data_IF_070709053570
#
_entry.id   IF_070709053570
#
_cell.length_a   1.000
_cell.length_b   1.000
_cell.length_c   1.000
_cell.angle_alpha   90.00
_cell.angle_beta   90.00
_cell.angle_gamma   90.00
#
_symmetry.space_group_name_H-M   'P 1'
#
loop_
_entity.id
_entity.type
_entity.pdbx_description
1 polymer ?
#
# COMPACT_ATOMS: atom_id res chain seq x y z
N UNK A 1 -1.73 -34.69 45.25
CA UNK A 1 -2.39 -33.69 44.67
C UNK A 1 -1.74 -32.16 44.23
N UNK A 2 -0.37 -32.26 43.63
CA UNK A 2 0.18 -31.23 43.13
C UNK A 2 0.22 -31.55 41.78
N UNK A 3 0.00 -33.42 41.00
CA UNK A 3 0.40 -33.80 39.56
C UNK A 3 -0.94 -33.31 38.81
N UNK A 4 -2.15 -33.17 39.61
CA UNK A 4 -3.54 -33.03 39.07
C UNK A 4 -3.38 -31.16 38.29
N UNK A 5 -2.68 -30.98 39.36
CA UNK A 5 -2.60 -29.48 38.71
C UNK A 5 -2.23 -28.85 37.37
N UNK A 6 -0.83 -29.35 37.33
CA UNK A 6 0.57 -29.17 36.25
C UNK A 6 -0.29 -29.85 35.11
N UNK A 7 -1.11 -30.76 34.93
CA UNK A 7 -1.74 -31.78 33.79
C UNK A 7 -2.77 -30.19 33.23
N UNK A 8 -3.79 -29.95 34.11
CA UNK A 8 -4.68 -29.00 33.83
C UNK A 8 -3.61 -27.69 33.13
N UNK A 9 -3.04 -27.34 33.21
CA UNK A 9 -2.21 -26.00 32.67
C UNK A 9 -1.45 -26.48 31.34
N UNK A 10 -0.94 -27.61 31.33
CA UNK A 10 -0.31 -28.45 29.83
C UNK A 10 -1.67 -28.44 29.20
N UNK A 11 -2.67 -28.70 29.47
CA UNK A 11 -3.92 -29.35 28.09
C UNK A 11 -4.46 -27.90 27.73
N UNK A 12 -4.61 -26.68 28.87
CA UNK A 12 -4.81 -25.37 28.63
C UNK A 12 -4.21 -24.58 27.57
N UNK A 13 -2.91 -24.75 27.84
CA UNK A 13 -1.82 -24.44 26.97
C UNK A 13 -1.69 -25.13 25.48
N UNK A 14 -2.26 -26.73 25.37
CA UNK A 14 -1.99 -27.32 24.24
C UNK A 14 -3.08 -26.66 23.01
N UNK A 15 -4.57 -26.98 24.02
CA UNK A 15 -5.59 -25.65 23.42
C UNK A 15 -5.61 -24.50 22.56
N UNK A 16 -4.60 -23.83 23.65
CA UNK A 16 -4.82 -22.72 22.77
C UNK A 16 -3.69 -22.49 21.64
N UNK A 17 -2.38 -23.33 21.71
CA UNK A 17 -1.89 -23.95 20.66
C UNK A 17 -2.68 -24.25 19.42
N UNK A 18 -3.48 -25.26 19.61
CA UNK A 18 -4.44 -25.84 18.72
C UNK A 18 -5.06 -24.45 18.25
N UNK A 19 -5.62 -23.64 18.95
CA UNK A 19 -6.11 -22.38 18.43
C UNK A 19 -5.49 -21.48 17.64
N UNK A 20 -4.82 -21.66 17.47
CA UNK A 20 -3.39 -19.89 16.99
C UNK A 20 -3.55 -21.12 15.59
N UNK A 21 -3.21 -22.38 15.91
CA UNK A 21 -2.44 -23.34 14.38
C UNK A 21 -4.22 -23.11 13.20
N UNK A 22 -4.93 -23.61 14.04
CA UNK A 22 -6.54 -23.83 12.95
C UNK A 22 -6.57 -22.37 12.84
N UNK A 23 -6.41 -21.54 13.42
CA UNK A 23 -6.69 -20.05 12.80
C UNK A 23 -5.53 -19.46 11.88
N UNK A 24 -4.72 -19.77 11.93
CA UNK A 24 -3.29 -19.34 10.30
C UNK A 24 -3.66 -20.57 9.30
N UNK A 25 -4.30 -21.52 9.78
CA UNK A 25 -4.75 -23.06 8.61
C UNK A 25 -6.29 -22.40 8.08
N UNK A 26 -7.22 -22.09 8.44
CA UNK A 26 -8.24 -21.11 8.05
C UNK A 26 -8.29 -20.23 7.50
N UNK A 27 -7.44 -19.18 7.97
CA UNK A 27 -7.26 -17.53 6.69
C UNK A 27 -7.21 -17.67 5.60
N UNK A 28 -6.76 -18.96 4.79
CA UNK A 28 -6.54 -18.92 3.46
C UNK A 28 -7.58 -19.34 2.41
N UNK A 29 -9.12 -19.29 3.07
CA UNK A 29 -10.25 -19.40 2.10
C UNK A 29 -11.25 -18.23 1.95
N UNK A 30 -11.55 -17.54 1.27
CA UNK A 30 -12.92 -17.17 0.84
C UNK A 30 -13.42 -15.79 1.60
N UNK A 31 -12.55 -14.49 1.22
CA UNK A 31 -13.22 -13.36 0.13
C UNK A 31 -15.01 -13.28 0.43
N UNK A 32 -15.06 -12.11 1.14
CA UNK A 32 -16.59 -11.27 -0.27
C UNK A 32 -15.81 -10.14 -0.15
N UNK A 33 -15.72 -9.06 -1.01
CA UNK A 33 -15.81 -7.44 -1.42
C UNK A 33 -17.16 -7.69 -1.47
N UNK A 34 -17.51 -6.19 -0.52
CA UNK A 34 -19.11 -5.68 -0.34
C UNK A 34 -18.57 -4.55 -1.60
N UNK A 35 -19.15 -4.22 -2.89
CA UNK A 35 -19.49 -3.68 -3.73
C UNK A 35 -20.84 -2.82 -3.73
N UNK A 36 -21.05 -1.49 -3.40
CA UNK A 36 -21.73 -0.75 -4.38
C UNK A 36 -22.21 0.43 -3.70
N UNK A 37 -22.66 1.86 -4.48
CA UNK A 37 -22.01 2.71 -6.11
C UNK A 37 -21.95 4.33 -5.43
N UNK A 38 -21.05 5.09 -6.19
CA UNK A 38 -20.85 5.50 -7.36
C UNK A 38 -19.94 6.23 -8.53
N UNK A 39 -20.15 6.30 -9.62
CA UNK A 39 -19.55 7.09 -10.31
C UNK A 39 -17.96 7.15 -10.51
N UNK A 40 -17.97 6.58 -11.80
CA UNK A 40 -17.01 6.84 -12.76
C UNK A 40 -16.60 5.89 -13.51
N UNK A 41 -17.46 6.29 -14.49
CA UNK A 41 -17.18 5.80 -16.22
C UNK A 41 -15.96 6.05 -16.77
N UNK A 42 -15.48 4.92 -17.18
CA UNK A 42 -14.52 5.19 -18.38
C UNK A 42 -13.86 3.79 -18.55
N UNK A 43 -14.74 3.11 -19.66
CA UNK A 43 -14.61 2.29 -20.90
C UNK A 43 -13.09 2.41 -21.41
N UNK A 44 -12.60 1.61 -20.93
CA UNK A 44 -10.56 1.21 -21.74
C UNK A 44 -11.04 0.07 -22.02
N UNK A 45 -11.55 -0.22 -23.32
CA UNK A 45 -11.61 -1.50 -23.96
C UNK A 45 -10.51 -1.99 -24.83
N UNK A 46 -9.58 -2.21 -23.86
CA UNK A 46 -8.28 -3.03 -24.44
C UNK A 46 -7.94 -4.72 -24.43
N UNK A 47 -7.13 -5.38 -24.98
CA UNK A 47 -7.54 -6.56 -25.10
C UNK A 47 -6.54 -7.47 -23.69
N UNK A 48 -6.98 -8.37 -23.10
CA UNK A 48 -6.31 -8.91 -22.41
C UNK A 48 -5.81 -10.14 -23.42
N UNK A 49 -4.36 -10.25 -24.39
CA UNK A 49 -4.01 -11.34 -25.23
C UNK A 49 -2.94 -12.10 -24.37
N UNK A 50 -3.64 -12.98 -23.47
CA UNK A 50 -2.89 -13.74 -22.65
C UNK A 50 -2.70 -14.81 -23.57
N UNK A 51 -1.34 -15.33 -24.36
CA UNK A 51 -1.27 -16.09 -24.97
C UNK A 51 -1.10 -17.54 -24.46
N UNK A 52 -2.15 -18.16 -23.67
CA UNK A 52 -2.15 -19.17 -23.19
C UNK A 52 -0.87 -20.35 -23.56
N UNK A 53 0.32 -20.19 -23.37
CA UNK A 53 1.42 -20.97 -23.46
C UNK A 53 0.95 -22.19 -22.24
N UNK A 54 1.07 -23.72 -22.67
CA UNK A 54 0.70 -24.83 -22.03
C UNK A 54 1.61 -24.89 -20.89
N UNK A 55 1.47 -25.25 -19.37
CA UNK A 55 2.32 -25.64 -18.65
C UNK A 55 3.32 -26.73 -18.91
N UNK A 56 4.86 -26.27 -19.17
CA UNK A 56 5.68 -27.53 -19.17
C UNK A 56 6.87 -27.07 -19.60
N UNK A 57 7.32 -25.78 -20.06
CA UNK A 57 9.14 -25.59 -20.19
C UNK A 57 9.44 -24.60 -19.56
N UNK A 58 10.35 -25.10 -18.68
CA UNK A 58 11.41 -24.12 -17.85
C UNK A 58 11.88 -23.08 -19.04
N UNK A 59 11.23 -22.30 -19.33
CA UNK A 59 12.18 -21.38 -20.52
C UNK A 59 13.68 -21.13 -20.18
N UNK A 60 14.76 -21.34 -20.36
CA UNK A 60 16.32 -21.07 -20.05
C UNK A 60 16.42 -19.86 -20.73
N UNK A 61 17.31 -19.02 -20.31
CA UNK A 61 17.67 -17.44 -20.51
C UNK A 61 18.30 -18.31 -22.33
N UNK A 62 18.92 -18.55 -22.47
CA UNK A 62 19.64 -19.02 -23.69
C UNK A 62 18.43 -19.23 -24.83
N UNK A 63 17.92 -20.21 -24.23
CA UNK A 63 17.05 -21.00 -25.04
C UNK A 63 15.99 -20.24 -25.78
N UNK A 64 15.52 -18.39 -25.04
CA UNK A 64 14.98 -17.65 -25.19
C UNK A 64 15.43 -17.18 -26.22
N UNK A 65 16.66 -16.85 -25.83
CA UNK A 65 17.77 -15.44 -26.38
C UNK A 65 17.66 -16.44 -28.48
N UNK A 66 17.80 -17.62 -28.15
CA UNK A 66 17.64 -17.92 -29.70
C UNK A 66 16.31 -18.15 -30.68
N UNK A 67 15.07 -17.50 -29.55
CA UNK A 67 13.92 -17.08 -30.51
C UNK A 67 13.58 -15.78 -30.88
N UNK A 68 14.92 -14.68 -30.46
CA UNK A 68 14.15 -13.59 -30.78
C UNK A 68 14.76 -13.74 -32.09
N UNK A 69 13.37 -12.46 -32.84
CA UNK A 69 13.61 -12.64 -34.20
C UNK A 69 13.31 -10.84 -34.82
N UNK A 70 14.94 -10.59 -35.19
CA UNK A 70 14.96 -9.13 -35.66
C UNK A 70 14.16 -9.09 -37.02
N UNK A 71 14.45 -10.19 -37.53
CA UNK A 71 14.06 -10.09 -39.21
C UNK A 71 12.73 -9.61 -39.82
N UNK A 72 11.34 -9.57 -38.95
CA UNK A 72 10.59 -9.16 -39.15
C UNK A 72 10.25 -7.07 -39.14
N UNK A 73 10.18 -6.96 -40.17
CA UNK A 73 9.79 -5.63 -40.44
C UNK A 73 7.95 -5.50 -40.20
N UNK A 74 7.48 -5.82 -39.03
CA UNK A 74 6.55 -5.67 -38.20
C UNK A 74 5.93 -4.70 -38.36
N UNK A 75 4.73 -4.20 -38.63
CA UNK A 75 4.19 -2.68 -38.67
C UNK A 75 4.62 -2.61 -37.25
N UNK A 76 5.20 -1.30 -36.94
CA UNK A 76 5.35 -0.56 -35.28
C UNK A 76 4.31 -0.42 -34.13
N UNK A 77 4.54 -1.64 -33.73
CA UNK A 77 3.05 -1.71 -32.66
C UNK A 77 3.17 -0.39 -31.43
N UNK A 78 2.54 0.56 -32.39
CA UNK A 78 2.63 2.32 -31.22
C UNK A 78 1.82 1.86 -29.54
N UNK A 79 1.08 0.56 -29.46
CA UNK A 79 0.66 0.43 -28.58
C UNK A 79 2.02 0.04 -27.40
N UNK A 80 2.58 -1.09 -28.21
CA UNK A 80 3.51 -1.81 -27.12
C UNK A 80 5.23 -0.60 -27.08
N UNK A 81 5.16 0.01 -28.42
CA UNK A 81 6.46 1.43 -28.22
C UNK A 81 5.61 2.33 -26.94
N UNK A 82 4.49 2.61 -26.55
CA UNK A 82 4.28 3.11 -25.19
C UNK A 82 4.28 2.04 -24.27
N UNK A 83 4.46 0.98 -23.95
CA UNK A 83 4.62 0.15 -22.90
C UNK A 83 5.55 -0.14 -21.79
N UNK A 84 6.83 0.66 -22.27
CA UNK A 84 8.08 0.79 -22.05
C UNK A 84 7.85 1.34 -20.41
N UNK A 85 7.20 1.87 -20.16
CA UNK A 85 7.25 2.75 -18.89
C UNK A 85 7.04 1.81 -17.88
N UNK A 86 6.44 0.71 -17.72
CA UNK A 86 5.73 -0.35 -17.14
C UNK A 86 7.37 -0.68 -16.52
N UNK A 87 8.42 -1.19 -17.45
CA UNK A 87 9.85 -2.02 -17.18
C UNK A 87 10.61 -0.93 -16.37
N UNK A 88 11.71 -1.79 -15.53
CA UNK A 88 12.82 -0.80 -14.98
C UNK A 88 13.83 -0.81 -16.45
N UNK A 89 14.56 0.40 -15.82
CA UNK A 89 15.53 0.55 -16.59
C UNK A 89 16.97 0.53 -15.90
N UNK A 90 18.04 0.07 -16.22
CA UNK A 90 19.46 0.43 -15.70
C UNK A 90 20.02 1.71 -16.84
N UNK A 91 20.40 2.52 -16.87
CA UNK A 91 20.79 3.65 -17.62
C UNK A 91 19.57 3.67 -18.73
N UNK A 92 19.58 3.56 -20.02
CA UNK A 92 19.13 3.63 -21.47
C UNK A 92 18.57 2.25 -21.25
N UNK A 93 18.49 1.19 -20.82
CA UNK A 93 18.55 -0.54 -21.49
C UNK A 93 17.05 -0.91 -20.32
N UNK A 94 16.33 -1.21 -20.61
CA UNK A 94 14.90 -1.99 -20.16
C UNK A 94 15.61 -3.02 -19.78
N UNK A 95 14.83 -3.45 -18.30
CA UNK A 95 15.03 -4.53 -18.15
C UNK A 95 13.61 -5.15 -18.47
N UNK A 96 14.16 -6.43 -18.80
CA UNK A 96 12.54 -7.47 -19.66
C UNK A 96 12.97 -8.42 -18.88
N UNK A 97 11.64 -9.22 -18.09
CA UNK A 97 11.65 -10.57 -17.93
C UNK A 97 11.00 -11.69 -18.76
N UNK A 98 11.96 -12.29 -19.00
CA UNK A 98 11.75 -13.76 -20.41
C UNK A 98 10.80 -14.31 -20.14
N UNK A 99 9.86 -14.03 -19.05
CA UNK A 99 8.12 -14.71 -18.62
C UNK A 99 7.47 -13.71 -19.42
N UNK A 100 8.06 -12.18 -19.96
CA UNK A 100 6.99 -11.15 -21.15
C UNK A 100 6.88 -11.91 -22.42
N UNK A 101 7.41 -12.77 -22.67
CA UNK A 101 7.76 -13.18 -23.85
C UNK A 101 8.68 -12.67 -24.93
N UNK A 102 9.03 -12.89 -26.43
CA UNK A 102 9.79 -12.27 -27.48
C UNK A 102 9.53 -10.92 -27.62
N UNK A 103 8.07 -10.76 -27.90
CA UNK A 103 7.35 -9.58 -27.98
C UNK A 103 8.19 -8.47 -27.90
N UNK A 104 8.45 -8.31 -26.71
CA UNK A 104 8.60 -7.07 -25.71
C UNK A 104 10.29 -6.93 -25.53
N UNK A 105 10.78 -7.57 -25.84
CA UNK A 105 12.08 -8.13 -25.90
C UNK A 105 12.93 -7.53 -27.81
N UNK A 106 12.26 -8.05 -28.41
CA UNK A 106 12.25 -7.64 -30.13
C UNK A 106 12.25 -6.01 -30.16
N UNK A 107 10.52 -5.86 -29.75
CA UNK A 107 10.52 -4.44 -29.71
C UNK A 107 11.73 -3.41 -28.93
N UNK A 108 11.90 -3.79 -27.76
CA UNK A 108 12.90 -3.58 -27.00
C UNK A 108 14.45 -2.85 -27.44
N UNK A 109 14.96 -4.43 -28.43
CA UNK A 109 16.23 -3.82 -28.97
C UNK A 109 16.16 -3.43 -30.13
N UNK A 110 15.00 -2.81 -30.62
CA UNK A 110 14.58 -2.28 -32.11
C UNK A 110 14.46 -0.66 -31.35
N UNK A 111 14.37 -0.08 -30.61
CA UNK A 111 13.81 1.45 -30.26
C UNK A 111 14.97 1.67 -29.56
N UNK A 112 15.55 0.60 -28.62
CA UNK A 112 16.58 0.55 -27.99
C UNK A 112 18.51 0.77 -28.17
N UNK A 113 18.05 -0.42 -28.85
CA UNK A 113 19.32 -1.41 -29.50
C UNK A 113 20.06 -2.16 -28.61
N UNK A 114 19.55 -2.38 -27.11
CA UNK A 114 20.17 -3.10 -26.60
C UNK A 114 18.86 -3.29 -25.19
N UNK A 115 18.85 -4.35 -24.57
CA UNK A 115 18.18 -4.93 -22.98
C UNK A 115 18.81 -5.63 -22.28
N UNK A 116 18.41 -5.94 -21.43
CA UNK A 116 18.83 -6.65 -19.99
C UNK A 116 17.80 -8.09 -19.97
N UNK A 117 17.76 -8.47 -20.34
CA UNK A 117 17.24 -9.97 -20.04
C UNK A 117 17.33 -10.64 -18.79
N UNK A 118 16.27 -10.71 -18.09
CA UNK A 118 16.44 -11.14 -16.82
C UNK A 118 15.22 -12.73 -16.65
N UNK A 119 15.93 -13.50 -15.80
CA UNK A 119 15.43 -14.96 -15.73
C UNK A 119 15.25 -15.17 -14.16
N UNK A 120 13.91 -14.83 -13.73
CA UNK A 120 13.70 -14.91 -12.40
C UNK A 120 13.48 -16.16 -12.19
N UNK A 121 13.27 -17.07 -12.78
CA UNK A 121 13.33 -18.27 -12.56
C UNK A 121 15.10 -19.09 -11.87
N UNK A 122 15.67 -18.96 -13.02
CA UNK A 122 17.27 -19.32 -12.81
C UNK A 122 17.67 -18.25 -12.13
N UNK A 123 17.44 -17.10 -11.72
CA UNK A 123 18.53 -15.85 -10.94
C UNK A 123 19.68 -15.43 -11.75
N UNK A 124 18.94 -15.09 -13.45
CA UNK A 124 20.45 -15.17 -14.36
C UNK A 124 19.96 -13.91 -14.74
N UNK A 125 21.29 -13.04 -15.33
CA UNK A 125 20.75 -11.96 -16.32
C UNK A 125 21.93 -11.78 -17.28
N UNK A 126 21.36 -11.75 -18.84
CA UNK A 126 22.22 -10.99 -19.53
C UNK A 126 21.66 -9.97 -20.68
N UNK A 127 22.66 -9.00 -21.00
CA UNK A 127 22.53 -7.81 -21.64
C UNK A 127 22.55 -8.61 -22.82
N UNK A 128 21.48 -7.95 -23.66
CA UNK A 128 21.50 -8.29 -25.28
C UNK A 128 21.43 -6.87 -26.01
N UNK A 129 22.12 -7.40 -27.27
CA UNK A 129 22.62 -6.24 -28.44
C UNK A 129 22.20 -6.07 -29.60
N UNK A 130 21.23 -5.43 -29.70
CA UNK A 130 21.27 -5.86 -31.68
C UNK A 130 22.38 -4.51 -32.18
N UNK A 131 23.63 -5.62 -32.74
CA UNK A 131 24.53 -4.61 -33.73
C UNK A 131 24.13 -5.48 -35.15
N UNK A 132 24.03 -4.25 -36.21
CA UNK A 132 24.01 -5.02 -37.45
C UNK A 132 23.05 -5.72 -37.86
N UNK A 133 21.92 -6.00 -36.86
CA UNK A 133 21.08 -7.23 -37.33
C UNK A 133 21.21 -8.52 -36.81
N UNK A 134 22.52 -8.16 -36.06
CA UNK A 134 22.56 -9.45 -35.43
C UNK A 134 22.80 -9.09 -33.92
N UNK A 135 22.19 -10.34 -33.09
CA UNK A 135 21.87 -10.45 -31.56
C UNK A 135 23.36 -11.04 -31.37
N UNK A 136 24.25 -9.85 -30.04
CA UNK A 136 24.95 -10.52 -29.46
C UNK A 136 24.94 -10.48 -28.10
N UNK A 137 25.58 -11.06 -27.01
CA UNK A 137 24.99 -11.32 -25.64
C UNK A 137 26.11 -11.28 -24.50
N UNK A 138 26.20 -10.60 -23.45
CA UNK A 138 27.07 -10.32 -22.71
C UNK A 138 26.81 -10.91 -21.43
N UNK A 139 27.12 -11.40 -20.42
CA UNK A 139 27.16 -11.90 -19.38
C UNK A 139 26.90 -10.34 -18.36
N UNK A 140 25.41 -10.06 -17.38
CA UNK A 140 25.53 -8.91 -16.81
C UNK A 140 25.93 -8.98 -15.58
N UNK A 141 27.05 -7.94 -15.23
CA UNK A 141 27.39 -7.51 -13.88
C UNK A 141 26.36 -7.61 -12.63
N UNK A 142 25.27 -6.51 -13.19
CA UNK A 142 24.99 -6.14 -11.79
C UNK A 142 23.31 -7.17 -11.60
N UNK A 143 23.27 -8.54 -11.98
CA UNK A 143 22.37 -9.59 -11.95
C UNK A 143 21.95 -9.32 -10.82
N UNK A 144 22.15 -9.09 -9.70
CA UNK A 144 21.22 -8.91 -8.60
C UNK A 144 19.91 -7.73 -8.59
N UNK A 145 20.73 -6.91 -8.88
CA UNK A 145 20.32 -5.37 -9.15
C UNK A 145 18.89 -6.02 -10.48
N UNK A 146 19.60 -6.11 -11.11
CA UNK A 146 18.33 -6.13 -12.45
C UNK A 146 17.19 -6.82 -11.64
N UNK A 147 17.65 -8.28 -11.23
CA UNK A 147 16.66 -9.35 -11.08
C UNK A 147 15.66 -8.82 -9.88
N UNK A 148 16.02 -8.14 -9.09
CA UNK A 148 15.51 -6.99 -8.08
C UNK A 148 14.46 -6.12 -8.02
N UNK A 149 15.01 -5.47 -9.34
CA UNK A 149 13.92 -4.57 -10.04
C UNK A 149 13.66 -4.80 -10.52
N UNK A 150 13.43 -5.65 -11.24
CA UNK A 150 12.01 -6.60 -11.90
C UNK A 150 11.33 -7.13 -11.08
N UNK A 151 11.26 -7.66 -10.21
CA UNK A 151 10.81 -8.01 -9.11
C UNK A 151 9.48 -6.67 -8.65
N UNK A 152 10.10 -5.89 -8.34
CA UNK A 152 8.82 -4.71 -8.16
C UNK A 152 7.78 -4.26 -8.81
N UNK A 153 7.07 -3.46 -8.27
CA UNK A 153 5.19 -3.44 -9.21
C UNK A 153 5.60 -2.81 -10.21
N UNK A 154 5.24 -2.85 -11.13
CA UNK A 154 4.97 -2.45 -12.47
C UNK A 154 4.32 -1.04 -12.23
N UNK A 155 3.50 -0.05 -11.54
CA UNK A 155 3.10 0.99 -11.08
C UNK A 155 4.00 1.80 -10.46
N UNK A 156 5.38 1.47 -9.83
CA UNK A 156 6.36 1.86 -9.16
C UNK A 156 7.68 2.64 -10.50
N UNK A 157 7.22 1.43 -11.60
CA UNK A 157 8.21 1.93 -12.43
C UNK A 157 8.03 2.91 -13.22
N UNK A 158 6.02 2.61 -13.50
CA UNK A 158 5.09 3.42 -14.70
C UNK A 158 5.39 5.21 -13.80
N UNK A 159 5.25 5.31 -12.49
CA UNK A 159 5.41 6.26 -12.15
C UNK A 159 6.40 7.07 -12.11
N UNK A 160 7.70 6.31 -11.60
CA UNK A 160 9.50 7.19 -12.37
C UNK A 160 9.15 7.97 -13.52
N UNK A 161 8.87 6.63 -14.56
CA UNK A 161 9.13 7.16 -15.96
C UNK A 161 8.04 8.38 -15.87
N UNK A 162 6.92 8.33 -15.99
CA UNK A 162 5.93 9.58 -15.57
C UNK A 162 6.63 10.74 -14.96
N UNK A 163 7.54 10.80 -13.71
CA UNK A 163 8.09 11.64 -12.66
C UNK A 163 9.09 12.67 -13.57
N UNK A 164 10.11 11.82 -14.38
CA UNK A 164 11.33 12.12 -14.89
C UNK A 164 10.89 12.60 -16.34
N UNK A 165 9.74 12.51 -17.06
CA UNK A 165 9.37 12.69 -18.35
C UNK A 165 8.06 14.17 -18.36
N UNK A 166 8.05 14.74 -16.96
CA UNK A 166 7.14 15.50 -16.84
C UNK A 166 7.09 16.84 -18.03
N UNK A 167 8.23 17.03 -18.37
CA UNK A 167 8.90 18.41 -18.98
C UNK A 167 7.92 17.70 -20.47
N UNK A 168 8.20 16.84 -21.04
CA UNK A 168 8.06 16.89 -22.55
C UNK A 168 6.27 16.29 -22.63
N UNK A 169 5.60 17.24 -23.56
CA UNK A 169 3.89 17.60 -23.50
C UNK A 169 3.71 16.66 -24.69
N UNK A 170 4.52 15.82 -25.49
CA UNK A 170 4.48 14.97 -26.77
C UNK A 170 4.77 13.44 -25.89
N UNK A 171 4.75 13.19 -24.23
CA UNK A 171 4.73 12.05 -23.81
C UNK A 171 3.78 10.79 -24.36
N UNK A 172 3.34 10.54 -24.54
CA UNK A 172 2.25 9.08 -24.83
C UNK A 172 1.21 8.96 -23.40
N UNK A 173 1.83 8.49 -22.67
CA UNK A 173 1.00 8.43 -21.51
C UNK A 173 1.52 9.66 -20.23
N UNK A 174 0.05 10.44 -19.35
CA UNK A 174 0.23 11.42 -18.98
C UNK A 174 0.30 10.91 -17.70
N UNK A 175 0.59 11.45 -16.55
CA UNK A 175 0.16 11.83 -15.06
C UNK A 175 -0.95 11.65 -15.14
N UNK A 176 -1.53 10.96 -13.97
CA UNK A 176 -2.87 10.45 -13.79
C UNK A 176 -3.27 11.78 -12.66
N UNK A 177 -4.64 12.22 -12.62
CA UNK A 177 -4.69 12.89 -11.67
C UNK A 177 -4.62 12.70 -10.32
N UNK A 178 -3.55 13.40 -9.35
CA UNK A 178 -3.20 12.79 -7.81
C UNK A 178 -4.54 11.86 -7.39
N UNK A 179 -4.72 11.17 -6.14
CA UNK A 179 -5.41 10.64 -5.36
C UNK A 179 -4.98 10.61 -4.22
N UNK A 180 -5.89 11.75 -3.25
CA UNK A 180 -5.75 11.80 -1.66
C UNK A 180 -5.36 10.51 -1.28
N UNK A 181 -3.98 10.38 -0.23
CA UNK A 181 -3.43 9.53 0.36
C UNK A 181 -3.62 10.46 1.96
N UNK A 182 -3.84 11.33 2.29
CA UNK A 182 -4.36 12.13 3.55
C UNK A 182 -4.76 11.24 4.79
N UNK A 183 -5.85 10.15 4.32
CA UNK A 183 -6.62 9.28 4.71
C UNK A 183 -5.59 8.17 5.52
N UNK A 184 -4.39 7.48 4.67
CA UNK A 184 -3.54 6.40 5.03
C UNK A 184 -2.83 6.51 5.94
N UNK A 185 -2.17 5.77 6.50
CA UNK A 185 -1.55 5.69 7.18
C UNK A 185 0.05 6.54 6.64
N UNK A 186 0.55 7.64 7.79
CA UNK A 186 1.74 8.08 7.69
C UNK A 186 2.41 7.99 8.84
N UNK A 187 4.02 7.69 8.60
CA UNK A 187 5.15 7.73 9.56
C UNK A 187 6.21 8.90 9.50
N UNK A 188 6.72 9.72 10.24
CA UNK A 188 7.09 10.96 10.09
C UNK A 188 6.85 11.77 9.19
N UNK A 189 5.73 11.96 8.69
CA UNK A 189 4.85 12.69 7.68
C UNK A 189 4.93 11.88 6.08
N UNK A 190 5.19 10.75 6.67
CA UNK A 190 5.47 10.02 4.66
C UNK A 190 4.48 9.38 4.95
N UNK A 191 3.43 9.05 4.12
CA UNK A 191 2.53 7.96 3.30
C UNK A 191 3.10 7.00 3.34
N UNK A 192 2.18 5.83 3.48
CA UNK A 192 2.85 4.49 3.50
C UNK A 192 1.35 3.72 2.92
N UNK A 193 1.61 3.22 1.65
CA UNK A 193 0.30 2.94 0.64
C UNK A 193 0.71 0.93 0.62
N UNK A 194 -0.90 1.14 0.72
CA UNK A 194 -0.76 -0.41 0.49
C UNK A 194 -1.02 -1.19 -0.94
N UNK A 195 -0.78 -2.49 -0.81
CA UNK A 195 -1.67 -3.00 -2.15
C UNK A 195 -3.19 -2.37 -2.97
N UNK A 196 -3.82 -2.13 -1.98
CA UNK A 196 -4.91 -1.30 -2.48
C UNK A 196 -4.57 -0.59 -3.23
N UNK A 197 -3.90 0.69 -2.61
CA UNK A 197 -4.00 2.32 -2.71
C UNK A 197 -2.57 2.34 -3.27
N UNK A 198 -1.61 1.81 -4.08
CA UNK A 198 -0.12 1.68 -4.81
C UNK A 198 -0.65 1.64 -6.61
N UNK A 199 -1.88 2.69 -6.91
CA UNK A 199 -1.94 3.27 -8.06
C UNK A 199 -0.81 4.54 -8.60
N UNK A 200 0.12 4.38 -9.51
CA UNK A 200 -0.12 5.90 -10.13
C UNK A 200 -0.25 7.27 -9.17
N UNK A 201 -1.68 7.50 -9.51
CA UNK A 201 -2.49 8.26 -8.76
C UNK A 201 -1.88 8.58 -6.96
N UNK A 202 -2.01 7.64 -6.48
CA UNK A 202 -2.00 7.56 -4.92
C UNK A 202 -0.53 7.79 -4.99
N UNK A 203 0.62 7.36 -5.86
CA UNK A 203 2.18 7.17 -5.62
C UNK A 203 2.41 9.29 -6.12
N UNK A 204 1.91 9.51 -7.10
CA UNK A 204 1.37 10.80 -7.11
C UNK A 204 1.35 12.02 -6.01
N UNK A 205 0.39 11.82 -5.46
CA UNK A 205 -0.03 12.54 -4.18
C UNK A 205 0.84 12.11 -3.16
N UNK A 206 1.01 10.82 -3.24
CA UNK A 206 2.04 10.13 -2.44
C UNK A 206 3.07 10.99 -2.13
N UNK A 207 4.01 11.49 -3.21
CA UNK A 207 5.11 12.21 -3.48
C UNK A 207 4.98 13.20 -3.09
N UNK A 208 3.83 13.96 -3.04
CA UNK A 208 3.69 15.63 -2.94
C UNK A 208 4.03 15.61 -1.58
N UNK A 209 5.10 15.62 -0.84
CA UNK A 209 5.19 16.10 0.50
C UNK A 209 6.71 16.24 0.61
N UNK A 210 7.44 17.74 1.56
CA UNK A 210 8.39 17.73 1.80
C UNK A 210 9.76 16.83 1.26
N UNK A 211 9.87 15.16 1.47
CA UNK A 211 10.36 14.02 1.12
C UNK A 211 10.59 13.87 -0.27
N UNK A 212 9.63 14.32 -0.51
CA UNK A 212 9.51 13.55 -2.13
C UNK A 212 9.45 12.07 -1.84
N UNK A 213 8.91 11.65 -0.74
CA UNK A 213 9.27 10.02 -0.64
C UNK A 213 7.60 9.57 0.02
N UNK A 214 7.62 8.28 -0.43
CA UNK A 214 6.74 7.03 0.53
C UNK A 214 7.19 6.05 0.66
N UNK A 215 6.31 5.17 1.21
CA UNK A 215 6.59 3.59 1.48
C UNK A 215 5.74 2.76 0.65
N UNK A 216 6.32 1.73 0.43
CA UNK A 216 5.18 0.52 -0.51
C UNK A 216 5.17 -0.33 0.81
N UNK A 217 3.98 -0.82 1.42
CA UNK A 217 4.02 -1.88 2.39
C UNK A 217 3.20 -3.25 1.94
N UNK A 218 3.66 -4.24 1.61
CA UNK A 218 3.14 -5.44 0.93
C UNK A 218 3.22 -7.07 2.34
N UNK A 219 2.05 -7.07 2.47
CA UNK A 219 1.75 -8.29 3.07
C UNK A 219 3.15 -9.68 2.84
N UNK A 220 3.74 -9.98 3.53
CA UNK A 220 4.83 -11.01 3.39
C UNK A 220 6.19 -10.26 3.08
N UNK A 221 5.95 -9.28 1.99
CA UNK A 221 7.32 -8.74 1.60
C UNK A 221 7.93 -7.67 2.60
N UNK A 222 9.40 -7.21 2.46
CA UNK A 222 9.90 -6.43 3.10
C UNK A 222 9.40 -4.73 2.83
N UNK A 223 9.36 -3.91 3.48
CA UNK A 223 8.80 -2.35 2.92
C UNK A 223 9.39 -1.88 2.02
N UNK A 224 9.18 -0.88 1.32
CA UNK A 224 9.93 -0.71 0.32
C UNK A 224 9.76 1.15 0.73
N UNK A 225 11.18 2.11 0.36
CA UNK A 225 10.90 3.23 0.30
C UNK A 225 11.06 3.71 -1.08
N UNK A 226 10.39 4.82 -1.74
CA UNK A 226 10.38 5.12 -3.27
C UNK A 226 10.91 6.37 -3.14
N UNK A 227 11.66 6.92 -3.91
CA UNK A 227 12.14 8.24 -4.21
C UNK A 227 11.87 8.59 -5.77
N UNK A 228 10.93 8.85 -5.66
CA UNK A 228 10.61 9.39 -7.62
C UNK A 228 11.83 10.15 -7.96
N UNK A 229 12.78 11.24 -7.66
CA UNK A 229 13.46 11.85 -8.10
C UNK A 229 14.72 11.39 -8.10
N UNK A 230 15.56 10.39 -7.33
CA UNK A 230 16.17 9.68 -7.23
C UNK A 230 17.25 8.67 -8.37
N UNK A 231 18.58 8.65 -8.54
CA UNK A 231 18.94 7.52 -9.46
C UNK A 231 18.54 5.92 -9.07
N UNK A 232 18.71 5.94 -7.73
CA UNK A 232 18.14 4.77 -6.77
C UNK A 232 16.61 5.37 -6.53
N UNK A 233 15.46 5.36 -6.81
CA UNK A 233 14.24 5.47 -7.14
C UNK A 233 13.58 4.52 -5.87
N UNK A 234 14.25 3.50 -5.23
CA UNK A 234 13.54 2.26 -4.58
C UNK A 234 14.51 2.09 -4.36
N UNK A 235 14.18 1.47 -2.87
CA UNK A 235 14.88 0.83 -1.67
C UNK A 235 14.36 0.14 -0.82
N UNK A 236 15.08 -1.31 -0.49
CA UNK A 236 14.28 -1.64 0.65
C UNK A 236 14.18 -1.08 1.93
N UNK A 237 13.48 -1.33 2.66
CA UNK A 237 13.53 -0.16 4.35
C UNK A 237 14.34 -1.42 5.19
N UNK A 238 15.78 -1.02 5.90
CA UNK A 238 16.11 -1.13 6.47
C UNK A 238 15.70 -1.78 8.06
N UNK A 239 16.21 -2.76 8.70
CA UNK A 239 16.24 -3.45 9.79
C UNK A 239 14.76 -2.57 11.01
N UNK A 240 15.63 -1.29 11.19
CA UNK A 240 14.94 -0.65 11.92
C UNK A 240 13.62 0.14 11.52
N UNK A 241 13.84 0.45 10.19
CA UNK A 241 12.47 1.15 9.76
C UNK A 241 11.89 0.31 9.30
N UNK A 242 11.94 -0.80 8.86
CA UNK A 242 11.27 -2.09 8.57
C UNK A 242 9.97 -2.39 9.88
N UNK A 243 10.97 -2.56 10.98
CA UNK A 243 9.96 -2.91 12.12
C UNK A 243 9.59 -1.83 12.57
N UNK A 244 9.89 -0.58 12.35
CA UNK A 244 8.82 0.90 12.80
C UNK A 244 7.51 0.58 11.54
N UNK A 245 7.56 0.67 10.59
CA UNK A 245 6.55 0.50 9.42
C UNK A 245 5.38 -0.83 9.49
N UNK A 246 6.08 -2.01 10.04
CA UNK A 246 5.50 -3.01 10.49
C UNK A 246 4.41 -2.53 12.34
N UNK A 247 5.20 -2.53 12.69
CA UNK A 247 4.94 -1.70 14.15
C UNK A 247 3.74 -0.62 13.89
N UNK A 248 3.90 0.15 13.27
CA UNK A 248 2.55 1.44 12.91
C UNK A 248 1.86 0.77 12.29
N UNK A 249 2.07 0.00 10.78
CA UNK A 249 0.98 -0.62 10.65
C UNK A 249 -0.15 -1.40 11.01
N UNK A 250 0.60 -2.20 12.19
CA UNK A 250 -0.37 -3.29 13.24
C UNK A 250 -1.32 -2.13 14.01
N UNK A 251 -0.82 -1.16 14.84
CA UNK A 251 -1.36 -0.17 15.78
C UNK A 251 -2.36 0.53 14.39
N UNK A 252 -2.16 0.97 13.10
CA UNK A 252 -3.59 1.75 12.56
C UNK A 252 -4.51 0.72 12.03
N UNK A 253 -4.30 -0.90 11.69
CA UNK A 253 -5.08 -1.84 11.68
C UNK A 253 -5.96 -2.25 12.80
N UNK A 254 -5.17 -2.48 14.08
CA UNK A 254 -5.86 -2.64 15.34
C UNK A 254 -6.75 -1.52 15.67
N UNK A 255 -6.46 -0.39 15.72
CA UNK A 255 -7.49 0.82 15.44
C UNK A 255 -8.28 0.82 14.53
N UNK A 256 -8.17 0.56 13.81
CA UNK A 256 -9.51 0.29 12.87
C UNK A 256 -10.41 -0.73 12.70
N UNK A 257 -9.59 -1.69 13.53
CA UNK A 257 -10.68 -2.81 14.45
C UNK A 257 -11.72 -2.20 15.26
N UNK A 258 -10.60 -1.85 15.92
CA UNK A 258 -11.25 -0.92 17.59
C UNK A 258 -12.03 -0.38 17.41
N UNK A 259 -11.99 0.36 16.57
CA UNK A 259 -13.25 1.62 16.13
C UNK A 259 -14.00 1.44 15.47
N UNK A 260 -14.01 0.25 14.59
CA UNK A 260 -14.81 -0.04 13.43
C UNK A 260 -15.09 1.02 12.59
N UNK A 261 -13.49 1.92 12.41
CA UNK A 261 -13.64 2.88 11.17
C UNK A 261 -12.03 3.25 10.94
N UNK A 262 -11.88 3.49 9.63
CA UNK A 262 -10.64 3.46 8.94
C UNK A 262 -10.31 4.93 9.47
N UNK A 263 -11.47 5.62 9.30
CA UNK A 263 -11.81 7.26 9.36
C UNK A 263 -10.75 7.77 10.89
N UNK A 264 -11.20 6.67 11.84
CA UNK A 264 -10.97 7.11 13.35
C UNK A 264 -9.61 6.46 13.06
N UNK A 265 -8.69 5.34 12.28
CA UNK A 265 -7.70 5.39 12.74
C UNK A 265 -6.54 6.17 12.15
N UNK A 266 -7.39 6.60 10.89
CA UNK A 266 -6.71 7.68 9.91
C UNK A 266 -6.32 9.06 10.66
N UNK A 267 -7.34 9.44 11.73
CA UNK A 267 -6.85 10.35 12.68
C UNK A 267 -5.93 10.19 13.45
N UNK A 268 -5.65 8.99 13.79
CA UNK A 268 -4.42 8.40 15.14
C UNK A 268 -3.71 8.73 14.04
N UNK A 269 -3.57 8.00 13.19
CA UNK A 269 -1.88 7.73 12.06
C UNK A 269 -2.25 7.85 10.63
N UNK A 270 -2.98 8.37 10.15
CA UNK A 270 -2.45 9.01 9.29
C UNK A 270 -1.99 10.53 9.15
N UNK A 271 -2.37 11.69 7.84
CA UNK A 271 -1.83 12.68 7.87
C UNK A 271 -1.37 13.22 9.23
N UNK A 272 -0.48 13.92 9.42
CA UNK A 272 -0.38 14.80 10.82
C UNK A 272 -1.31 15.62 10.25
N UNK A 273 -2.17 16.53 11.46
CA UNK A 273 -3.25 17.59 11.17
C UNK A 273 -2.78 18.95 11.72
N UNK A 274 -2.74 19.93 10.55
CA UNK A 274 -2.14 21.02 11.35
C UNK A 274 -3.02 21.73 12.15
N UNK A 275 -2.55 22.65 13.48
CA UNK A 275 -3.45 22.78 13.86
C UNK A 275 -3.78 24.37 13.36
N UNK A 276 -4.69 25.02 12.88
CA UNK A 276 -5.09 26.24 12.20
C UNK A 276 -4.90 27.27 13.47
N UNK A 277 -4.54 28.94 12.91
CA UNK A 277 -4.42 29.52 14.09
C UNK A 277 -5.77 30.31 14.29
N UNK A 278 -6.74 29.84 13.57
CA UNK A 278 -8.13 30.07 13.71
C UNK A 278 -9.09 30.21 15.48
N UNK A 279 -8.63 30.99 16.05
CA UNK A 279 -9.92 30.91 17.25
C UNK A 279 -9.48 29.36 17.82
N UNK A 280 -9.89 29.72 18.91
CA UNK A 280 -9.94 29.10 20.60
C UNK A 280 -11.06 27.96 19.57
N UNK A 281 -11.64 26.75 20.29
CA UNK A 281 -12.53 25.98 19.62
C UNK A 281 -13.54 25.83 20.37
N UNK A 282 -14.83 26.14 20.44
CA UNK A 282 -16.10 26.71 21.25
C UNK A 282 -16.20 25.35 22.57
N UNK A 283 -15.65 24.77 22.51
CA UNK A 283 -15.47 23.66 23.80
C UNK A 283 -16.85 22.30 23.56
N UNK A 284 -17.67 22.77 22.46
CA UNK A 284 -19.19 21.84 22.98
C UNK A 284 -18.64 20.68 22.28
N UNK A 285 -18.89 19.77 22.71
CA UNK A 285 -18.70 18.41 21.62
C UNK A 285 -20.39 18.07 20.30
N UNK A 286 -19.80 17.81 19.76
CA UNK A 286 -20.73 17.27 18.71
C UNK A 286 -20.67 15.50 18.75
N UNK A 287 -21.79 14.57 18.10
CA UNK A 287 -21.87 13.46 18.39
C UNK A 287 -22.04 13.05 16.60
N UNK A 288 -20.78 12.00 16.79
CA UNK A 288 -20.30 11.44 15.53
C UNK A 288 -21.08 10.45 15.56
N UNK A 289 -21.80 9.54 14.80
CA UNK A 289 -22.67 8.61 14.63
C UNK A 289 -22.01 7.65 13.21
N UNK A 290 -21.70 6.27 14.07
CA UNK A 290 -21.59 5.53 12.67
C UNK A 290 -23.11 4.46 13.05
N UNK A 291 -23.18 4.07 11.72
CA UNK A 291 -24.34 2.59 11.42
C UNK A 291 -23.87 2.21 9.95
N UNK A 292 -25.09 1.23 9.41
CA UNK A 292 -24.75 0.59 8.58
C UNK A 292 -24.98 1.28 7.11
N UNK A 293 -25.31 2.71 7.51
CA UNK A 293 -25.77 3.68 6.30
C UNK A 293 -25.02 4.74 6.29
N UNK A 294 -24.43 5.35 7.47
CA UNK A 294 -23.09 6.24 7.59
C UNK A 294 -22.21 5.81 8.31
N UNK A 295 -21.06 5.94 7.65
CA UNK A 295 -19.71 6.00 8.51
C UNK A 295 -18.94 7.75 8.63
N UNK A 296 -19.02 8.42 9.81
CA UNK A 296 -17.81 9.57 9.45
C UNK A 296 -17.04 9.86 9.11
N UNK A 297 -16.33 10.89 8.14
CA UNK A 297 -15.42 11.08 7.14
C UNK A 297 -14.27 11.16 8.48
N UNK A 298 -12.76 11.31 7.94
CA UNK A 298 -11.67 11.90 8.46
C UNK A 298 -11.94 13.23 8.36
N UNK A 299 -12.06 13.85 7.59
CA UNK A 299 -12.72 15.64 6.62
C UNK A 299 -14.03 16.01 8.28
N UNK A 300 -14.76 15.32 8.38
CA UNK A 300 -16.06 15.24 9.52
C UNK A 300 -15.49 15.16 11.13
N UNK A 301 -14.23 14.61 11.08
CA UNK A 301 -13.64 14.39 12.22
C UNK A 301 -12.53 15.35 12.73
N UNK A 302 -12.15 15.67 11.21
CA UNK A 302 -10.99 16.65 11.71
C UNK A 302 -11.60 18.54 11.74
N UNK A 303 -12.80 18.89 11.06
CA UNK A 303 -13.60 19.49 11.48
C UNK A 303 -14.42 19.68 12.71
N UNK A 304 -14.74 18.73 13.41
CA UNK A 304 -15.40 18.08 14.83
C UNK A 304 -14.31 19.02 15.78
N UNK A 305 -12.89 18.55 15.33
CA UNK A 305 -11.96 19.00 16.37
C UNK A 305 -11.72 20.51 16.39
N UNK A 306 -11.30 21.12 14.76
CA UNK A 306 -11.13 22.20 14.86
C UNK A 306 -12.20 23.37 15.46
N UNK A 307 -13.30 22.90 15.37
CA UNK A 307 -14.57 23.85 15.47
C UNK A 307 -15.04 23.75 16.94
N UNK A 308 -15.68 22.49 17.33
CA UNK A 308 -15.67 21.92 18.61
C UNK A 308 -14.18 21.99 19.86
N UNK A 309 -13.27 21.34 19.35
CA UNK A 309 -12.34 20.69 20.66
C UNK A 309 -12.29 19.37 20.57
N UNK A 310 -13.93 18.56 20.12
CA UNK A 310 -13.92 17.19 20.58
C UNK A 310 -15.12 16.90 20.01
N UNK A 311 -14.94 15.96 19.93
CA UNK A 311 -16.80 14.52 19.65
C UNK A 311 -16.78 13.80 20.15
N UNK A 312 -17.94 13.25 20.11
CA UNK A 312 -18.38 12.02 20.85
C UNK A 312 -18.84 10.80 19.52
N UNK A 313 -17.59 9.71 19.61
CA UNK A 313 -17.95 8.71 18.46
C UNK A 313 -18.42 7.63 18.90
N UNK A 314 -20.02 7.55 18.13
CA UNK A 314 -20.73 6.29 18.51
C UNK A 314 -20.26 5.44 17.32
N UNK A 315 -20.58 4.13 17.92
CA UNK A 315 -21.19 3.08 16.77
C UNK A 315 -22.21 2.34 17.01
N UNK A 316 -23.37 2.29 16.33
CA UNK A 316 -24.63 1.71 16.46
C UNK A 316 -25.11 0.32 16.29
N UNK A 317 -23.75 -0.46 16.49
CA UNK A 317 -23.69 -2.14 16.00
C UNK A 317 -23.89 -2.73 17.20
N UNK A 318 -24.25 -3.88 17.21
CA UNK A 318 -25.25 -4.44 18.66
C UNK A 318 -23.36 -5.31 19.08
N UNK A 319 -22.69 -5.60 18.30
CA UNK A 319 -21.38 -5.47 19.22
C UNK A 319 -20.52 -4.77 19.16
N UNK A 320 -20.75 -3.42 19.07
CA UNK A 320 -19.75 -2.28 19.39
C UNK A 320 -18.98 -2.16 20.44
N UNK A 321 -17.77 -1.63 20.56
CA UNK A 321 -17.30 -0.85 21.72
C UNK A 321 -17.96 -0.27 22.33
N UNK A 322 -17.94 0.42 23.47
CA UNK A 322 -18.59 1.04 24.51
C UNK A 322 -18.33 2.66 23.50
N UNK A 323 -19.00 3.87 23.88
CA UNK A 323 -18.78 5.51 22.75
C UNK A 323 -17.74 5.66 23.31
N UNK A 324 -16.71 6.49 22.70
CA UNK A 324 -15.87 6.94 22.64
C UNK A 324 -15.70 8.47 22.65
N UNK A 325 -15.21 9.42 23.18
CA UNK A 325 -14.78 10.83 23.47
C UNK A 325 -13.41 10.90 22.66
N UNK A 326 -13.74 11.89 21.68
CA UNK A 326 -12.06 12.07 20.68
C UNK A 326 -11.84 13.74 21.13
N UNK A 327 -11.12 14.15 22.22
CA UNK A 327 -10.63 15.08 22.04
C UNK A 327 -9.40 15.82 21.86
N UNK A 328 -9.18 17.24 21.50
CA UNK A 328 -7.85 17.94 21.76
C UNK A 328 -7.11 18.07 22.93
N UNK A 329 -6.18 17.06 22.66
CA UNK A 329 -5.27 17.66 24.11
C UNK A 329 -4.55 18.65 24.17
N UNK A 330 -5.39 19.66 24.95
CA UNK A 330 -4.65 21.28 25.26
C UNK A 330 -3.02 21.29 25.38
N UNK A 331 -2.73 22.05 24.53
CA UNK A 331 -1.28 23.11 24.57
C UNK A 331 -1.45 23.88 23.53
N UNK A 332 -1.08 25.26 23.67
CA UNK A 332 -1.31 26.33 22.69
C UNK A 332 -0.01 26.36 21.90
N UNK A 333 0.10 25.04 20.74
CA UNK A 333 1.11 24.77 20.20
C UNK A 333 1.23 25.92 18.73
N UNK A 334 2.01 26.94 18.52
CA UNK A 334 1.69 27.88 17.62
C UNK A 334 1.32 27.22 16.15
N UNK A 335 0.77 28.44 15.31
CA UNK A 335 0.77 28.14 14.15
C UNK A 335 1.52 27.27 12.92
N UNK A 336 1.38 25.76 12.89
CA UNK A 336 2.23 24.86 12.44
C UNK A 336 2.53 23.95 13.05
N UNK A 337 2.19 23.68 14.21
CA UNK A 337 2.23 22.40 14.86
C UNK A 337 0.85 21.59 14.71
N UNK A 338 1.22 20.00 14.89
CA UNK A 338 -0.17 19.33 14.74
C UNK A 338 -0.43 19.21 15.93
N UNK A 339 -2.00 18.46 15.96
CA UNK A 339 -2.98 18.64 16.48
C UNK A 339 -2.57 17.05 17.61
N UNK A 340 -2.73 17.26 19.06
CA UNK A 340 -2.30 16.42 19.77
C UNK A 340 -4.07 15.69 20.12
N UNK A 341 -4.31 14.19 19.93
CA UNK A 341 -5.59 13.53 20.07
C UNK A 341 -5.60 13.07 21.10
N UNK A 342 -6.88 13.08 21.83
CA UNK A 342 -7.28 11.85 23.08
C UNK A 342 -7.85 10.97 22.44
N UNK A 343 -8.11 9.71 22.64
CA UNK A 343 -9.52 8.98 22.85
C UNK A 343 -9.50 8.62 23.67
N UNK A 344 -10.69 8.86 24.18
CA UNK A 344 -11.15 8.08 25.75
C UNK A 344 -12.50 7.20 25.42
N UNK A 345 -12.53 5.93 26.24
CA UNK A 345 -14.38 5.61 26.63
C UNK A 345 -14.89 6.52 27.38
N UNK A 346 -16.47 7.01 26.87
CA UNK A 346 -17.27 7.40 27.77
C UNK A 346 -17.51 6.49 28.95
N UNK A 347 -16.96 6.82 30.01
CA UNK A 347 -17.90 6.03 31.27
C UNK A 347 -19.80 6.49 31.16
N UNK A 348 -20.28 5.38 31.69
CA UNK A 348 -21.75 5.04 31.31
C UNK A 348 -21.46 5.98 32.87
N UNK A 349 -22.77 7.00 32.55
CA UNK A 349 -22.90 7.81 33.95
C UNK A 349 -23.59 6.98 35.31
N UNK A 350 -22.83 7.01 36.24
CA UNK A 350 -23.01 6.01 37.38
C UNK A 350 -25.00 5.78 37.23
N UNK A 351 -25.65 6.33 37.23
CA UNK A 351 -27.05 6.41 37.09
C UNK A 351 -28.26 5.77 36.03
N UNK A 352 -27.11 5.02 34.95
CA UNK A 352 -27.28 4.76 33.93
C UNK A 352 -26.78 2.58 33.83
N UNK A 353 -26.51 2.63 34.95
CA UNK A 353 -25.77 1.41 35.52
C UNK A 353 -27.61 0.56 35.08
N UNK A 354 -27.66 -0.66 34.64
CA UNK A 354 -28.51 -1.70 34.27
C UNK A 354 -28.99 -1.88 35.60
N UNK A 355 -29.86 -1.90 36.00
CA UNK A 355 -30.49 -3.22 37.85
C UNK A 355 -29.69 -4.62 37.79
N UNK A 356 -29.14 -5.64 36.88
CA UNK A 356 -28.33 -6.14 36.77
C UNK A 356 -27.01 -5.89 36.97
N UNK A 357 -26.12 -4.20 36.74
CA UNK A 357 -24.86 -3.94 36.90
C UNK A 357 -24.93 -3.37 38.63
N UNK A 358 -26.28 -3.18 38.96
CA UNK A 358 -26.00 -2.78 40.18
C UNK A 358 -26.08 -4.15 41.46
N UNK A 359 -26.89 -5.28 41.05
CA UNK A 359 -27.25 -6.29 41.75
C UNK A 359 -25.64 -6.89 41.35
N UNK A 360 -24.69 -7.06 40.29
CA UNK A 360 -23.18 -7.42 40.33
C UNK A 360 -22.07 -6.77 41.48
N UNK A 361 -22.68 -5.53 41.54
CA UNK A 361 -21.40 -4.34 42.76
C UNK A 361 -22.04 -5.14 44.20
N UNK A 362 -23.18 -5.64 44.50
CA UNK A 362 -23.67 -5.85 45.93
C UNK A 362 -23.75 -7.35 45.99
N UNK A 363 -22.45 -7.75 45.31
CA UNK A 363 -22.39 -9.04 45.97
C UNK A 363 -20.69 -9.74 45.90
N UNK A 364 -20.31 -8.21 47.46
CA UNK A 364 -18.78 -8.53 47.65
C UNK A 364 -19.14 -9.08 48.96
#
# INVERSE_FOLDING_TARGET
MLLLRSLHCALAALCIAALVFMLECNATYKIIPVWSDDGASSSSSHPASGSRNAPGSVYRLDSFISRIDLSEGGQRNNALLNSFYRYPFDGDMPIIDIQAGTQAVEEALKQFGNVVLVDSVNQRAKRVEAQQGRIQTHDYAQTANALWLSSIDPEVHTFRHLTRNQANPNHPTRMPDPINTDHLPHIDGEPILTSGDATVGHMAYASNNPSRSFYLYRHGKKPLAIFPDREHYVTQAGGQLGNRLHVHMTKYGTASVKYRSSAMASLLYGKPIPQDGSGRPNGQYVDLIQDRTRSPSRAEMIEALRTHGGFRFYDSHLSSSRPFEVRLRSNPAGAGTHMDISIEPIEPAANSLSVMDRLRRMRI
#
